data_IF_213548681347
#
_entry.id   IF_213548681347
#
_cell.length_a   1.000
_cell.length_b   1.000
_cell.length_c   1.000
_cell.angle_alpha   90.00
_cell.angle_beta   90.00
_cell.angle_gamma   90.00
#
_symmetry.space_group_name_H-M   'P 1'
#
loop_
_entity.id
_entity.type
_entity.pdbx_description
1 polymer ?
#
# COMPACT_ATOMS: atom_id res chain seq x y z
N UNK A 1 -19.35 -6.35 15.37
CA UNK A 1 -19.20 -5.22 14.67
C UNK A 1 -19.88 -4.11 15.39
N UNK A 2 -19.15 -3.23 15.79
CA UNK A 2 -19.49 -2.30 17.00
C UNK A 2 -18.71 -1.66 17.74
N UNK A 3 -18.52 -0.04 18.09
CA UNK A 3 -17.93 0.71 18.26
C UNK A 3 -16.18 0.13 18.12
N UNK A 4 -15.69 -0.72 17.94
CA UNK A 4 -14.38 -1.37 18.61
C UNK A 4 -13.38 -0.80 17.04
N UNK A 5 -12.10 -0.34 17.05
CA UNK A 5 -11.51 0.16 16.31
C UNK A 5 -10.41 -1.43 15.19
N UNK A 6 -11.18 -1.09 14.30
CA UNK A 6 -11.24 -2.62 13.51
C UNK A 6 -10.54 -1.93 11.75
N UNK A 7 -9.09 -2.03 12.19
CA UNK A 7 -8.39 -1.85 10.84
C UNK A 7 -8.84 -2.50 9.76
N UNK A 8 -8.88 -2.47 8.94
CA UNK A 8 -9.32 -2.33 7.31
C UNK A 8 -8.03 -3.06 6.46
N UNK A 9 -7.55 -4.35 6.02
CA UNK A 9 -7.00 -4.79 5.09
C UNK A 9 -6.77 -4.76 3.71
N UNK A 10 -6.26 -4.30 3.03
CA UNK A 10 -6.23 -4.97 0.89
C UNK A 10 -5.04 -5.46 0.66
N UNK A 11 -5.68 -7.01 0.07
CA UNK A 11 -4.30 -7.56 -0.78
C UNK A 11 -4.91 -8.05 -1.94
N UNK A 12 -4.05 -7.50 -2.82
CA UNK A 12 -4.64 -7.69 -4.11
C UNK A 12 -4.19 -6.28 -5.13
N UNK A 13 -3.49 -6.82 -5.81
CA UNK A 13 -3.51 -5.62 -6.76
C UNK A 13 -2.50 -4.17 -6.33
N UNK A 14 -2.00 -3.76 -5.05
CA UNK A 14 -1.71 -2.82 -4.74
C UNK A 14 -0.49 -2.69 -5.38
N UNK A 15 0.08 -1.10 -5.63
CA UNK A 15 0.97 -0.65 -5.92
C UNK A 15 1.91 0.62 -5.79
N UNK A 16 1.92 1.41 -6.74
CA UNK A 16 2.79 2.73 -6.21
C UNK A 16 0.74 3.46 -7.03
N UNK A 17 0.22 3.14 -7.91
CA UNK A 17 -0.76 3.61 -8.53
C UNK A 17 -1.95 3.55 -7.89
N UNK A 18 -2.12 2.39 -7.20
CA UNK A 18 -3.42 1.73 -6.77
C UNK A 18 -3.52 2.29 -5.14
N UNK A 19 -2.26 1.87 -4.44
CA UNK A 19 -1.55 2.65 -3.13
C UNK A 19 -3.08 3.87 -2.41
N UNK A 20 -3.09 5.01 -3.20
CA UNK A 20 -3.91 6.02 -2.86
C UNK A 20 -5.14 6.14 -3.04
N UNK A 21 -5.66 5.02 -3.71
CA UNK A 21 -7.18 4.94 -4.29
C UNK A 21 -7.52 3.55 -2.89
N UNK A 22 -7.16 3.19 -2.18
CA UNK A 22 -7.29 1.88 -1.27
C UNK A 22 -6.86 2.86 0.47
N UNK A 23 -6.34 4.02 0.15
CA UNK A 23 -6.07 4.58 1.30
C UNK A 23 -6.89 5.58 1.15
N UNK A 24 -7.40 6.43 -0.03
CA UNK A 24 -8.57 7.13 0.32
C UNK A 24 -10.38 6.54 0.44
N UNK A 25 -10.13 4.92 0.08
CA UNK A 25 -11.08 4.73 0.33
C UNK A 25 -11.53 3.71 1.87
N UNK A 26 -10.19 4.14 2.95
CA UNK A 26 -10.36 3.87 4.59
C UNK A 26 -9.33 2.66 4.76
N UNK A 27 -8.89 2.29 3.58
CA UNK A 27 -7.92 1.21 4.17
C UNK A 27 -6.66 1.37 4.99
N UNK A 28 -6.70 0.74 6.35
CA UNK A 28 -5.59 1.03 7.11
C UNK A 28 -4.26 -0.39 6.60
N UNK A 29 -4.69 -0.84 6.14
CA UNK A 29 -3.33 -1.82 5.90
C UNK A 29 -2.92 -2.55 4.51
N UNK A 30 -2.18 -2.49 3.47
CA UNK A 30 -2.06 -2.51 2.28
C UNK A 30 -0.95 -3.65 2.19
N UNK A 31 -1.05 -4.32 1.55
CA UNK A 31 -0.47 -5.54 1.47
C UNK A 31 -0.26 -5.75 -0.52
N UNK A 32 1.28 -5.69 -0.59
CA UNK A 32 1.88 -5.33 -2.03
C UNK A 32 3.02 -6.89 -2.07
N UNK A 33 2.35 -7.85 -3.13
CA UNK A 33 3.46 -8.58 -3.58
C UNK A 33 4.28 -8.48 -4.46
N UNK A 34 3.90 -8.38 -6.02
CA UNK A 34 4.30 -8.44 -6.93
C UNK A 34 5.15 -6.63 -7.31
N UNK A 35 4.26 -6.31 -6.95
CA UNK A 35 5.07 -4.46 -7.07
C UNK A 35 6.10 -4.01 -6.15
N UNK A 36 6.29 -4.78 -4.93
CA UNK A 36 7.42 -5.00 -3.69
C UNK A 36 9.09 -5.82 -4.77
N UNK A 37 8.43 -6.90 -5.12
CA UNK A 37 9.34 -7.52 -6.12
C UNK A 37 10.33 -7.11 -7.32
N UNK A 38 9.04 -6.73 -7.99
CA UNK A 38 9.06 -5.87 -9.55
C UNK A 38 10.77 -5.77 -9.56
N UNK A 39 11.78 -5.90 -10.38
CA UNK A 39 13.12 -6.01 -10.73
C UNK A 39 13.88 -6.27 -9.94
N UNK A 40 13.76 -7.32 -9.45
CA UNK A 40 14.74 -8.58 -8.51
C UNK A 40 15.77 -7.65 -8.18
N UNK A 41 16.17 -6.70 -8.17
CA UNK A 41 17.85 -6.13 -6.99
C UNK A 41 16.93 -5.56 -6.17
N UNK A 42 17.81 -5.66 -4.62
CA UNK A 42 17.42 -4.67 -3.73
C UNK A 42 17.27 -3.57 -3.50
N UNK A 43 18.30 -2.42 -4.57
CA UNK A 43 17.45 -1.43 -5.02
C UNK A 43 15.94 -1.07 -5.43
N UNK A 44 15.68 -1.93 -6.66
CA UNK A 44 14.79 -1.86 -6.99
C UNK A 44 13.39 -2.47 -5.79
N UNK A 45 14.10 -3.37 -4.98
CA UNK A 45 13.14 -3.32 -3.73
C UNK A 45 12.59 -2.42 -2.78
N UNK A 46 13.67 -1.34 -2.73
CA UNK A 46 13.77 -0.66 -1.68
C UNK A 46 12.93 0.98 -2.03
N UNK A 47 13.00 0.87 -4.11
CA UNK A 47 12.42 1.87 -4.81
C UNK A 47 10.92 1.59 -4.29
N UNK A 48 10.67 0.64 -4.73
CA UNK A 48 9.29 0.35 -5.26
C UNK A 48 8.45 0.21 -3.33
N UNK A 49 8.92 -0.04 -2.48
CA UNK A 49 8.21 -0.10 -0.87
C UNK A 49 8.33 1.37 -1.09
N UNK A 50 9.16 2.20 -0.99
CA UNK A 50 9.40 3.72 -1.04
C UNK A 50 8.16 4.85 -2.13
N UNK A 51 8.31 4.10 -2.89
CA UNK A 51 6.94 4.51 -4.15
C UNK A 51 5.63 4.39 -3.22
N UNK A 52 4.96 3.20 -2.87
CA UNK A 52 4.02 2.87 -1.85
C UNK A 52 3.72 3.40 -1.18
N UNK A 53 4.71 3.35 -0.29
CA UNK A 53 4.60 4.37 0.59
C UNK A 53 4.19 5.85 0.68
N UNK A 54 5.15 6.60 -0.03
CA UNK A 54 4.89 7.91 -0.53
C UNK A 54 2.96 8.00 -0.89
N UNK A 55 3.05 7.37 -1.82
CA UNK A 55 1.78 7.70 -2.32
C UNK A 55 0.17 6.74 -1.65
N UNK A 56 0.62 6.59 -0.83
CA UNK A 56 -0.30 5.79 0.48
C UNK A 56 -0.26 7.20 1.30
N UNK A 57 0.77 7.42 1.69
CA UNK A 57 0.81 8.69 2.76
C UNK A 57 0.34 9.88 2.40
N UNK A 58 0.81 10.10 1.02
CA UNK A 58 -0.07 11.59 0.15
C UNK A 58 -1.51 11.07 0.08
N UNK A 59 -2.51 10.28 0.20
CA UNK A 59 -3.64 10.05 0.34
C UNK A 59 -4.00 9.88 1.88
N UNK A 60 -3.49 9.98 2.68
CA UNK A 60 -4.15 9.54 4.28
C UNK A 60 -4.23 10.80 5.05
N UNK A 61 -3.90 11.84 4.10
CA UNK A 61 -3.88 13.33 4.89
C UNK A 61 -4.55 14.17 3.59
#
# INVERSE_FOLDING_TARGET
IGGRPIRIEIDGGVSAETAPLVTAAGADVLVAGAAIFKGGSVEAYRQNIQAIRTAADKAAG
#
